data_IF_108687138383
#
_entry.id   IF_108687138383
#
_cell.length_a   1.000
_cell.length_b   1.000
_cell.length_c   1.000
_cell.angle_alpha   90.00
_cell.angle_beta   90.00
_cell.angle_gamma   90.00
#
_symmetry.space_group_name_H-M   'P 1'
#
loop_
_entity.id
_entity.type
_entity.pdbx_description
1 polymer ?
#
# COMPACT_ATOMS: atom_id res chain seq x y z
N UNK A 1 -36.37 16.97 -1.94
CA UNK A 1 -35.02 15.63 -1.50
C UNK A 1 -34.50 14.92 -2.63
N UNK A 2 -35.14 15.30 -3.64
CA UNK A 2 -34.33 14.49 -4.85
C UNK A 2 -32.44 15.04 -5.00
N UNK A 3 -32.60 16.46 -4.75
CA UNK A 3 -31.07 17.10 -5.06
C UNK A 3 -30.26 16.40 -3.70
N UNK A 4 -30.91 16.31 -2.85
CA UNK A 4 -30.06 15.70 -1.53
C UNK A 4 -30.01 14.32 -1.78
N UNK A 5 -30.53 13.31 -2.70
CA UNK A 5 -30.12 12.27 -2.58
C UNK A 5 -29.26 12.27 -3.87
N UNK A 6 -29.32 13.00 -4.95
CA UNK A 6 -27.82 13.47 -5.86
C UNK A 6 -26.74 13.92 -5.46
N UNK A 7 -27.03 14.51 -4.36
CA UNK A 7 -25.56 14.89 -3.80
C UNK A 7 -25.08 13.89 -2.93
N UNK A 8 -26.04 13.42 -2.11
CA UNK A 8 -25.39 11.81 -1.44
C UNK A 8 -24.72 10.84 -1.90
N UNK A 9 -25.42 10.68 -2.96
CA UNK A 9 -25.43 9.56 -4.21
C UNK A 9 -23.59 10.20 -4.79
N UNK A 10 -23.46 11.06 -4.86
CA UNK A 10 -22.38 11.89 -5.80
C UNK A 10 -21.00 11.66 -4.84
N UNK A 11 -21.47 12.31 -3.42
CA UNK A 11 -20.44 11.86 -2.44
C UNK A 11 -19.43 10.29 -1.82
N UNK A 12 -21.00 9.02 -2.26
CA UNK A 12 -20.79 8.08 -1.88
C UNK A 12 -19.76 7.64 -3.01
N UNK A 13 -19.94 8.32 -4.24
CA UNK A 13 -19.83 7.40 -5.35
C UNK A 13 -18.02 8.27 -5.66
N UNK A 14 -17.73 9.41 -4.97
CA UNK A 14 -16.58 9.28 -5.19
C UNK A 14 -15.48 8.65 -4.39
N UNK A 15 -16.17 8.68 -2.95
CA UNK A 15 -15.38 7.77 -2.06
C UNK A 15 -15.10 6.44 -2.52
N UNK A 16 -16.10 5.67 -2.90
CA UNK A 16 -15.61 4.04 -3.71
C UNK A 16 -14.26 4.91 -4.94
N UNK A 17 -14.73 5.41 -6.05
CA UNK A 17 -13.94 6.06 -6.90
C UNK A 17 -12.15 6.26 -6.22
N UNK A 18 -12.43 7.08 -5.14
CA UNK A 18 -10.69 7.09 -4.69
C UNK A 18 -10.54 6.41 -4.04
N UNK A 19 -11.61 5.30 -3.45
CA UNK A 19 -10.71 4.19 -2.55
C UNK A 19 -10.11 2.76 -3.73
N UNK A 20 -11.35 2.80 -4.42
CA UNK A 20 -10.95 1.76 -5.79
C UNK A 20 -9.73 2.34 -6.66
N UNK A 21 -9.21 3.88 -6.81
CA UNK A 21 -7.77 3.80 -7.43
C UNK A 21 -6.83 4.29 -6.98
N UNK A 22 -6.69 3.75 -5.70
CA UNK A 22 -5.40 4.12 -5.01
C UNK A 22 -4.53 5.73 -5.37
N UNK A 23 -5.78 6.43 -5.43
CA UNK A 23 -5.72 7.60 -5.55
C UNK A 23 -4.21 8.67 -4.55
N UNK A 24 -5.05 7.65 -3.41
CA UNK A 24 -4.15 8.19 -2.27
C UNK A 24 -3.19 7.67 -2.10
N UNK A 25 -2.38 6.22 -2.86
CA UNK A 25 -1.33 5.74 -2.60
C UNK A 25 -0.14 6.54 -3.46
N UNK A 26 -0.73 6.92 -4.78
CA UNK A 26 -0.26 8.03 -5.64
C UNK A 26 -0.01 8.81 -5.52
N UNK A 27 -0.77 9.66 -4.80
CA UNK A 27 -0.58 11.29 -4.32
C UNK A 27 0.34 10.83 -2.87
N UNK A 28 0.74 9.54 -2.18
CA UNK A 28 1.69 9.00 -1.29
C UNK A 28 0.80 9.69 0.46
N UNK A 29 0.24 9.76 0.38
CA UNK A 29 -1.40 10.16 1.91
C UNK A 29 -0.95 8.93 2.61
N UNK A 30 -1.06 8.02 1.65
CA UNK A 30 -1.47 6.71 2.32
C UNK A 30 0.57 5.86 2.11
N UNK A 31 0.62 5.46 2.71
CA UNK A 31 1.84 4.01 2.69
C UNK A 31 1.44 3.19 1.21
N UNK A 32 2.32 3.07 0.43
CA UNK A 32 2.34 1.54 -0.24
C UNK A 32 3.31 0.91 -0.06
N UNK A 33 3.32 -0.93 -0.77
CA UNK A 33 4.51 -1.53 -0.91
C UNK A 33 4.21 -2.25 -2.19
N UNK A 34 5.66 -2.20 -2.33
CA UNK A 34 5.43 -2.85 -3.94
C UNK A 34 6.87 -4.19 -4.29
N UNK A 35 6.28 -5.42 -4.69
CA UNK A 35 7.52 -6.33 -4.79
C UNK A 35 8.66 -5.61 -5.34
N UNK A 36 9.67 -6.22 -4.82
CA UNK A 36 10.78 -5.49 -5.91
C UNK A 36 12.00 -7.03 -5.86
N UNK A 37 12.88 -7.40 -7.00
CA UNK A 37 14.07 -8.21 -7.08
C UNK A 37 14.46 -8.25 -6.10
N UNK A 38 14.59 -10.02 -5.60
CA UNK A 38 15.15 -10.15 -4.18
C UNK A 38 16.34 -9.91 -4.57
N UNK A 39 17.69 -9.37 -3.23
CA UNK A 39 19.29 -9.15 -3.77
C UNK A 39 19.52 -10.78 -4.39
N UNK A 40 20.96 -10.45 -4.32
CA UNK A 40 21.78 -11.81 -5.09
C UNK A 40 22.37 -12.45 -4.20
N UNK A 41 21.24 -13.83 -4.14
CA UNK A 41 21.53 -14.70 -3.39
C UNK A 41 20.62 -15.29 -2.34
N UNK A 42 19.14 -14.76 -2.86
CA UNK A 42 18.28 -14.90 -1.56
C UNK A 42 16.76 -15.32 -2.56
N UNK A 43 16.42 -16.09 -2.40
CA UNK A 43 14.81 -16.31 -3.18
C UNK A 43 13.36 -16.20 -2.06
N UNK A 44 13.61 -15.54 -1.64
CA UNK A 44 12.44 -15.06 -0.24
C UNK A 44 12.10 -14.10 -1.48
N UNK A 45 10.42 -13.06 -0.98
CA UNK A 45 10.11 -12.17 -1.84
C UNK A 45 10.23 -11.20 -0.66
N UNK A 46 10.93 -10.34 -2.16
CA UNK A 46 11.23 -8.69 -1.35
C UNK A 46 10.12 -7.76 -1.40
N UNK A 47 9.90 -6.40 -0.51
CA UNK A 47 8.54 -5.43 -0.71
C UNK A 47 9.80 -4.62 0.23
N UNK A 48 9.65 -3.68 -0.95
CA UNK A 48 9.67 -2.44 -0.90
C UNK A 48 8.66 -0.98 -0.26
N UNK A 49 8.45 -0.72 0.91
CA UNK A 49 7.59 -0.08 1.42
C UNK A 49 7.83 1.59 1.28
N UNK A 50 6.55 2.88 1.40
CA UNK A 50 7.16 4.08 1.15
C UNK A 50 6.18 4.40 2.44
N UNK A 51 6.61 5.33 2.72
CA UNK A 51 5.88 6.12 3.93
C UNK A 51 4.83 6.91 3.39
N UNK A 52 3.73 6.73 3.81
CA UNK A 52 2.17 7.95 3.82
C UNK A 52 1.98 9.00 4.70
N UNK A 53 1.47 9.83 3.88
CA UNK A 53 1.58 10.99 5.05
C UNK A 53 0.67 10.99 6.04
N UNK A 54 -0.13 10.22 5.77
CA UNK A 54 -1.28 10.15 6.81
C UNK A 54 -1.28 8.52 7.53
N UNK A 55 -0.84 7.55 7.06
CA UNK A 55 -0.61 6.63 7.91
C UNK A 55 0.77 6.03 7.75
N UNK A 56 2.11 6.73 7.76
CA UNK A 56 3.55 6.39 7.97
C UNK A 56 3.74 5.54 7.38
N UNK A 57 4.75 4.17 7.54
CA UNK A 57 5.08 3.23 6.70
C UNK A 57 4.19 1.67 7.39
N UNK A 58 4.36 1.37 5.93
CA UNK A 58 3.05 0.00 6.23
C UNK A 58 3.94 -0.90 6.83
N UNK A 59 2.88 -1.87 7.70
CA UNK A 59 4.07 -2.82 8.33
C UNK A 59 3.40 -3.90 8.31
N UNK A 60 4.30 -4.66 7.57
CA UNK A 60 4.18 -6.57 6.90
C UNK A 60 4.19 -6.84 8.04
N UNK A 61 5.02 -6.82 9.38
CA UNK A 61 5.10 -7.72 10.31
C UNK A 61 4.20 -9.12 10.67
N UNK A 62 3.11 -9.06 10.57
CA UNK A 62 1.91 -9.96 10.27
C UNK A 62 1.58 -11.34 9.45
N UNK A 63 2.82 -10.48 8.64
CA UNK A 63 2.34 -11.83 7.80
C UNK A 63 3.82 -12.59 7.24
N UNK A 64 4.58 -12.89 8.73
CA UNK A 64 6.14 -14.15 8.04
C UNK A 64 6.91 -12.97 7.62
N UNK A 65 7.18 -12.16 7.98
CA UNK A 65 8.24 -10.87 6.99
C UNK A 65 9.08 -10.28 7.80
N UNK A 66 10.34 -9.99 7.46
CA UNK A 66 11.21 -9.27 8.26
C UNK A 66 11.74 -7.99 8.23
N UNK A 67 11.31 -7.03 8.94
CA UNK A 67 12.24 -5.57 8.39
C UNK A 67 13.44 -5.79 8.40
N UNK A 68 14.10 -5.34 6.97
CA UNK A 68 15.65 -5.37 6.55
C UNK A 68 16.01 -3.88 6.80
N UNK A 69 15.08 -2.99 7.06
CA UNK A 69 15.85 -1.34 7.04
C UNK A 69 15.27 -0.84 6.15
N UNK A 70 15.84 1.03 6.05
CA UNK A 70 15.39 1.93 5.36
C UNK A 70 16.63 2.14 4.46
N UNK A 71 16.64 2.28 3.29
CA UNK A 71 17.27 2.69 2.20
C UNK A 71 16.71 3.86 1.07
N UNK A 72 17.18 4.45 0.98
CA UNK A 72 16.14 5.69 -0.13
C UNK A 72 15.13 6.28 0.60
N UNK A 73 15.12 6.31 1.71
CA UNK A 73 13.49 6.72 1.89
C UNK A 73 12.43 5.56 2.05
N UNK A 74 12.77 4.69 1.73
CA UNK A 74 11.59 2.85 1.76
C UNK A 74 12.19 1.94 2.63
N UNK A 75 11.40 1.77 3.17
CA UNK A 75 11.65 0.88 4.14
C UNK A 75 11.53 -0.94 3.19
N UNK A 76 12.73 -1.60 3.52
CA UNK A 76 13.17 -3.06 2.60
C UNK A 76 12.05 -3.97 3.53
N UNK A 77 11.23 -4.95 3.50
CA UNK A 77 11.10 -6.05 4.15
C UNK A 77 11.31 -7.30 2.91
N UNK A 78 11.48 -8.68 3.97
CA UNK A 78 11.65 -10.01 3.51
C UNK A 78 10.80 -10.46 3.95
N UNK A 79 9.82 -11.19 3.19
CA UNK A 79 8.80 -12.43 3.48
C UNK A 79 9.02 -13.67 3.13
N UNK A 80 9.46 -14.37 4.11
CA UNK A 80 9.75 -16.38 3.74
C UNK A 80 8.90 -16.80 2.78
N UNK A 81 7.27 -16.29 3.22
CA UNK A 81 5.98 -16.49 1.99
C UNK A 81 5.29 -15.64 1.40
N UNK A 82 5.29 -16.25 -0.10
CA UNK A 82 4.99 -14.76 -0.69
C UNK A 82 3.44 -14.63 -0.11
N UNK A 83 3.59 -12.87 -0.42
CA UNK A 83 2.07 -12.37 -0.03
C UNK A 83 1.88 -12.00 -1.42
N UNK A 84 0.35 -11.77 -1.86
CA UNK A 84 -0.44 -11.52 -2.45
C UNK A 84 -0.41 -10.18 -2.98
N UNK A 85 -0.41 -9.64 -4.05
CA UNK A 85 -0.16 -8.26 -3.73
C UNK A 85 -2.01 -7.85 -4.51
N UNK A 86 -2.82 -7.40 -3.32
CA UNK A 86 -3.78 -6.48 -3.43
C UNK A 86 -3.09 -5.23 -4.78
N UNK A 87 -4.13 -5.25 -5.91
CA UNK A 87 -4.27 -4.44 -6.49
C UNK A 87 -4.04 -2.76 -5.94
N UNK A 88 -2.82 -2.43 -6.00
CA UNK A 88 -2.59 -1.04 -5.02
C UNK A 88 -1.39 -0.86 -4.19
N UNK A 89 -1.03 -2.15 -3.95
CA UNK A 89 0.62 -2.43 -2.64
C UNK A 89 0.14 -1.34 -1.91
N UNK A 90 -1.41 -1.58 -1.09
CA UNK A 90 -1.87 -1.97 0.32
C UNK A 90 -1.76 -3.34 1.05
N UNK A 91 -1.27 -3.33 2.26
CA UNK A 91 -1.56 -4.33 2.75
C UNK A 91 -1.58 -3.69 4.21
#
# INVERSE_FOLDING_TARGET
MLRILMVGAAIVAAMIFAQREHWLARAGLVGNCRTITAPLGDTAQWWSCRQGVLTGFPVLTRHDCDEHGIVLGRELWRCATPLESAPGGVF
#
